data_IF_614236424294
#
_entry.id   IF_614236424294
#
_cell.length_a   1.000
_cell.length_b   1.000
_cell.length_c   1.000
_cell.angle_alpha   90.00
_cell.angle_beta   90.00
_cell.angle_gamma   90.00
#
_symmetry.space_group_name_H-M   'P 1'
#
loop_
_entity.id
_entity.type
_entity.pdbx_description
1 polymer ?
#
# COMPACT_ATOMS: atom_id res chain seq x y z
N UNK A 1 29.11 -1.27 16.44
CA UNK A 1 27.85 -1.52 15.81
C UNK A 1 27.00 -0.55 15.44
N UNK A 2 26.47 -0.11 14.30
CA UNK A 2 25.77 1.27 13.62
C UNK A 2 24.87 1.54 14.13
N UNK A 3 24.48 2.67 14.66
CA UNK A 3 22.78 3.36 15.21
C UNK A 3 22.03 4.23 13.71
N UNK A 4 20.69 3.51 13.60
CA UNK A 4 20.53 4.27 12.24
C UNK A 4 18.89 4.57 13.16
N UNK A 5 18.53 6.12 13.52
CA UNK A 5 17.45 6.41 13.44
C UNK A 5 16.99 6.99 12.32
N UNK A 6 15.22 6.33 12.52
CA UNK A 6 14.02 6.42 11.86
C UNK A 6 12.95 7.52 12.69
N UNK A 7 12.86 8.54 11.78
CA UNK A 7 11.37 9.57 12.47
C UNK A 7 10.24 9.12 11.42
N UNK A 8 9.55 8.35 12.04
CA UNK A 8 7.96 8.37 11.91
C UNK A 8 7.47 6.73 11.84
N UNK A 9 6.77 6.06 12.60
CA UNK A 9 6.52 4.80 12.39
C UNK A 9 5.44 4.64 11.24
N UNK A 10 4.87 5.22 10.41
CA UNK A 10 4.16 4.73 9.83
C UNK A 10 4.65 3.56 8.93
N UNK A 11 3.85 2.92 7.77
CA UNK A 11 3.81 1.99 6.88
C UNK A 11 5.40 1.71 6.87
N UNK A 12 5.53 3.15 6.01
CA UNK A 12 7.46 2.97 5.14
C UNK A 12 8.62 2.83 6.66
N UNK A 13 8.45 3.55 7.64
CA UNK A 13 9.33 3.99 8.46
C UNK A 13 9.57 2.18 9.41
N UNK A 14 8.32 1.88 9.25
CA UNK A 14 8.40 0.38 10.46
C UNK A 14 8.47 -1.10 9.14
N UNK A 15 8.12 -0.18 8.08
CA UNK A 15 9.20 -1.74 6.94
C UNK A 15 10.52 -1.14 6.68
N UNK A 16 10.54 -0.07 6.88
CA UNK A 16 12.61 -0.02 6.67
C UNK A 16 13.20 -0.88 8.10
N UNK A 17 12.61 0.03 9.17
CA UNK A 17 13.48 -1.07 10.46
C UNK A 17 12.86 -2.11 10.45
N UNK A 18 11.99 -2.84 10.38
CA UNK A 18 12.14 -4.37 9.67
C UNK A 18 12.87 -5.28 8.74
N UNK A 19 13.40 -4.27 7.39
CA UNK A 19 14.16 -5.41 6.63
C UNK A 19 15.62 -4.64 7.35
N UNK A 20 16.29 -3.69 7.86
CA UNK A 20 17.20 -3.54 8.23
C UNK A 20 17.64 -3.89 9.68
N UNK A 21 16.72 -4.34 10.66
CA UNK A 21 17.14 -5.51 11.65
C UNK A 21 16.88 -6.62 11.33
N UNK A 22 16.96 -7.20 10.51
CA UNK A 22 18.17 -8.63 9.96
C UNK A 22 19.33 -8.52 9.80
N UNK A 23 19.92 -7.00 9.80
CA UNK A 23 21.30 -7.26 9.98
C UNK A 23 21.28 -6.66 11.20
N UNK A 24 22.02 -8.05 12.13
CA UNK A 24 22.18 -7.77 13.90
C UNK A 24 23.17 -7.04 14.00
N UNK A 25 23.91 -6.16 13.30
CA UNK A 25 25.30 -5.31 13.53
C UNK A 25 24.53 -3.69 13.62
N UNK A 26 23.22 -3.75 13.37
CA UNK A 26 22.32 -2.39 13.08
C UNK A 26 21.44 -2.56 14.44
N UNK A 27 21.52 -1.05 15.25
CA UNK A 27 20.79 -0.99 16.19
C UNK A 27 19.88 0.30 15.40
N UNK A 28 18.18 -0.10 15.64
CA UNK A 28 17.88 0.66 15.27
C UNK A 28 16.70 1.55 16.12
N UNK A 29 16.34 3.13 16.14
CA UNK A 29 15.40 3.66 17.15
C UNK A 29 14.54 4.15 16.74
N UNK A 30 13.05 4.02 16.61
CA UNK A 30 12.12 4.73 15.34
C UNK A 30 10.94 5.77 16.62
N UNK A 31 11.63 6.86 16.23
CA UNK A 31 10.56 7.53 16.99
C UNK A 31 9.11 8.09 15.80
N UNK A 32 7.88 7.89 16.94
CA UNK A 32 6.62 8.35 16.47
C UNK A 32 6.46 9.56 17.80
N UNK A 33 5.68 10.35 16.61
CA UNK A 33 4.82 11.24 17.38
C UNK A 33 3.42 10.92 18.19
N UNK A 34 2.96 10.21 17.58
CA UNK A 34 2.07 9.62 17.67
C UNK A 34 2.10 8.69 18.97
N UNK A 35 0.78 8.22 19.68
CA UNK A 35 0.62 7.06 20.76
C UNK A 35 0.72 5.62 20.06
N UNK A 36 0.95 5.36 19.05
CA UNK A 36 0.69 4.24 18.15
C UNK A 36 1.29 4.06 16.63
N UNK A 37 1.60 3.46 16.31
CA UNK A 37 1.97 3.02 15.19
C UNK A 37 1.07 3.25 13.59
N UNK A 38 1.47 4.04 12.69
CA UNK A 38 0.23 3.64 11.44
C UNK A 38 -0.64 4.88 11.83
N UNK A 39 -0.32 5.57 12.43
CA UNK A 39 -1.72 6.10 12.98
C UNK A 39 -2.03 7.40 11.88
N UNK A 40 -1.31 7.42 10.84
CA UNK A 40 -1.87 9.00 10.14
C UNK A 40 -2.22 8.45 8.82
N UNK A 41 -1.22 8.86 7.79
CA UNK A 41 -1.46 8.90 6.83
C UNK A 41 -1.31 7.13 6.17
N UNK A 42 -1.10 6.18 6.84
CA UNK A 42 -1.33 5.08 6.80
C UNK A 42 -2.85 4.44 7.46
N UNK A 43 -3.44 4.82 8.21
CA UNK A 43 -4.70 4.81 8.18
C UNK A 43 -5.29 5.50 7.41
N UNK A 44 -5.40 6.82 6.68
CA UNK A 44 -6.31 7.43 6.39
C UNK A 44 -6.83 7.36 4.90
N UNK A 45 -5.27 6.46 4.50
CA UNK A 45 -5.76 5.77 2.99
C UNK A 45 -6.58 5.12 2.23
N UNK A 46 -7.25 5.20 1.32
CA UNK A 46 -7.71 3.71 0.51
C UNK A 46 -7.49 2.37 0.98
N UNK A 47 -6.41 2.04 1.14
CA UNK A 47 -5.67 0.92 1.52
C UNK A 47 -5.75 -0.34 0.82
N UNK A 48 -5.69 0.31 -0.11
CA UNK A 48 -5.88 -0.63 -1.80
C UNK A 48 -4.54 -1.16 -2.13
N UNK A 49 -4.20 -2.56 -2.46
CA UNK A 49 -2.91 -3.40 -2.99
C UNK A 49 -3.68 -3.35 -4.49
N UNK A 50 -2.95 -2.07 -4.87
CA UNK A 50 -2.53 -1.88 -6.24
C UNK A 50 -1.96 -3.29 -7.07
N UNK A 51 -3.13 -3.27 -8.65
CA UNK A 51 -2.14 -4.35 -8.99
C UNK A 51 -1.97 -3.45 -10.47
N UNK A 52 -2.00 -2.22 -10.59
CA UNK A 52 -2.04 -1.37 -11.60
C UNK A 52 -3.00 -1.36 -12.32
N UNK A 53 -4.58 -1.41 -12.27
CA UNK A 53 -5.71 -1.11 -12.93
C UNK A 53 -5.70 0.92 -13.15
N UNK A 54 -5.27 1.65 -12.53
CA UNK A 54 -5.02 2.59 -11.93
C UNK A 54 -3.73 3.19 -13.48
N UNK A 55 -3.29 2.72 -14.08
CA UNK A 55 -2.40 3.15 -15.19
C UNK A 55 -2.66 2.50 -16.09
N UNK A 56 -3.72 2.88 -17.19
CA UNK A 56 -3.96 2.37 -18.35
C UNK A 56 -2.46 2.85 -19.81
N UNK A 57 -1.96 3.70 -19.12
CA UNK A 57 -1.45 4.64 -20.09
C UNK A 57 0.47 4.56 -19.74
N UNK A 58 0.51 3.58 -19.00
CA UNK A 58 1.98 3.51 -18.33
C UNK A 58 2.31 1.53 -18.12
N UNK A 59 2.52 1.33 -19.04
CA UNK A 59 3.01 -0.59 -18.75
C UNK A 59 4.36 -0.28 -18.18
N UNK A 60 5.38 0.38 -18.16
CA UNK A 60 6.55 0.63 -16.99
C UNK A 60 5.90 0.31 -16.07
N UNK A 61 5.08 1.07 -15.66
CA UNK A 61 4.56 2.00 -13.91
C UNK A 61 3.42 0.05 -13.63
N UNK A 62 2.65 -0.13 -14.52
CA UNK A 62 1.90 -1.39 -14.01
C UNK A 62 2.98 -2.69 -14.02
N UNK A 63 3.93 -2.61 -14.58
CA UNK A 63 5.03 -4.04 -14.38
C UNK A 63 5.90 -3.59 -12.75
N UNK A 64 6.19 -2.54 -12.54
CA UNK A 64 6.52 -2.17 -11.60
C UNK A 64 5.94 -2.56 -10.05
N UNK A 65 4.83 -2.06 -10.29
CA UNK A 65 3.29 -2.67 -9.24
C UNK A 65 3.58 -4.08 -9.43
N UNK A 66 3.38 -4.85 -10.33
CA UNK A 66 3.74 -6.08 -10.48
C UNK A 66 4.52 -7.09 -9.45
N UNK A 67 5.85 -6.28 -9.73
CA UNK A 67 7.04 -6.94 -8.96
C UNK A 67 6.88 -6.36 -7.80
N UNK A 68 6.49 -5.25 -7.43
CA UNK A 68 6.75 -4.45 -5.70
C UNK A 68 5.47 -5.31 -4.44
N UNK A 69 4.74 -5.60 -5.76
CA UNK A 69 3.60 -6.79 -5.17
C UNK A 69 3.75 -7.84 -4.65
N UNK A 70 4.64 -8.65 -5.85
CA UNK A 70 5.38 -9.92 -4.98
C UNK A 70 6.04 -9.61 -3.83
N UNK A 71 6.91 -9.00 -3.98
CA UNK A 71 7.73 -8.65 -2.88
C UNK A 71 6.62 -8.06 -1.37
N UNK A 72 5.91 -7.33 -1.65
CA UNK A 72 5.26 -7.07 -0.50
C UNK A 72 4.15 -8.11 -0.08
N UNK A 73 3.59 -9.15 -0.74
CA UNK A 73 3.51 -10.32 0.02
C UNK A 73 4.85 -11.73 0.20
N UNK A 74 5.58 -11.09 0.00
CA UNK A 74 6.66 -12.45 0.36
C UNK A 74 7.06 -11.70 1.42
N UNK A 75 6.68 -10.33 2.28
CA UNK A 75 7.39 -9.33 3.25
C UNK A 75 5.87 -10.02 4.26
N UNK A 76 4.74 -9.27 3.72
CA UNK A 76 3.87 -9.55 4.82
C UNK A 76 3.01 -10.68 5.01
N UNK A 77 2.74 -11.38 3.92
CA UNK A 77 1.94 -12.90 3.56
C UNK A 77 0.82 -12.13 3.19
N UNK A 78 -0.15 -13.79 2.53
CA UNK A 78 -1.86 -12.61 1.95
C UNK A 78 -2.80 -13.17 3.55
N UNK A 79 -2.49 -12.99 4.35
CA UNK A 79 -3.48 -13.21 5.33
C UNK A 79 -4.07 -12.32 6.07
N UNK A 80 -3.25 -10.31 5.48
CA UNK A 80 -3.83 -9.18 5.58
C UNK A 80 -4.78 -8.44 4.72
N UNK A 81 -5.30 -8.96 4.32
CA UNK A 81 -6.41 -8.88 2.98
C UNK A 81 -7.47 -8.77 3.77
N UNK A 82 -8.76 -8.14 3.18
CA UNK A 82 -9.89 -7.99 3.82
C UNK A 82 -10.36 -8.54 2.24
N UNK A 83 -12.47 -9.11 2.58
CA UNK A 83 -12.82 -9.28 1.30
C UNK A 83 -13.48 -8.75 0.69
N UNK A 84 -13.28 -7.32 0.07
CA UNK A 84 -14.18 -6.34 -0.34
C UNK A 84 -13.31 -6.38 -2.21
N UNK A 85 -14.24 -5.92 -2.92
CA UNK A 85 -13.97 -6.26 -4.26
C UNK A 85 -13.82 -4.61 -4.40
N UNK A 86 -12.82 -4.12 -5.31
CA UNK A 86 -12.17 -2.98 -6.08
C UNK A 86 -13.63 -2.93 -7.12
N UNK A 87 -13.59 -1.70 -7.67
CA UNK A 87 -15.07 -1.32 -8.66
C UNK A 87 -14.06 -0.02 -9.72
N UNK A 88 -13.81 -0.14 -10.63
CA UNK A 88 -13.13 1.06 -11.54
C UNK A 88 -14.06 1.27 -12.30
N UNK A 89 -14.97 2.69 -12.24
CA UNK A 89 -15.84 3.50 -13.16
C UNK A 89 -15.05 4.10 -14.31
N UNK A 90 -14.96 4.57 -15.37
CA UNK A 90 -14.18 5.33 -16.31
C UNK A 90 -15.48 5.83 -17.09
N UNK A 91 -15.29 7.42 -16.47
CA UNK A 91 -16.27 8.35 -16.85
C UNK A 91 -16.09 8.58 -18.54
N UNK A 92 -17.54 8.70 -19.02
CA UNK A 92 -17.82 9.21 -20.64
C UNK A 92 -17.31 10.21 -20.65
N UNK A 93 -17.13 11.62 -19.85
CA UNK A 93 -16.65 12.92 -20.40
C UNK A 93 -15.45 13.22 -19.63
N UNK A 94 -14.67 13.94 -20.10
CA UNK A 94 -12.94 14.48 -19.75
C UNK A 94 -12.50 13.04 -19.31
N UNK A 95 -12.89 12.25 -19.54
CA UNK A 95 -11.90 11.36 -19.68
C UNK A 95 -10.54 10.83 -20.53
N UNK A 96 -9.07 10.61 -19.85
CA UNK A 96 -7.98 10.84 -21.33
C UNK A 96 -8.23 9.73 -22.22
N UNK A 97 -9.03 8.77 -22.07
CA UNK A 97 -9.05 7.03 -22.14
C UNK A 97 -10.28 7.02 -22.68
N UNK A 98 -11.22 6.68 -23.84
CA UNK A 98 -12.38 5.84 -23.02
C UNK A 98 -12.38 4.34 -22.89
N UNK A 99 -13.53 3.83 -22.41
CA UNK A 99 -13.80 3.07 -21.96
C UNK A 99 -12.69 1.58 -22.58
N UNK A 100 -13.29 1.46 -23.64
CA UNK A 100 -13.42 0.33 -25.10
C UNK A 100 -11.57 0.19 -25.06
N UNK A 101 -10.90 1.38 -25.10
CA UNK A 101 -9.44 1.48 -24.99
C UNK A 101 -9.15 1.25 -23.58
N UNK A 102 -9.29 1.89 -22.44
CA UNK A 102 -9.14 1.37 -21.30
C UNK A 102 -9.03 -0.85 -20.95
N UNK A 103 -9.95 -0.57 -21.29
CA UNK A 103 -10.46 -2.23 -21.33
C UNK A 103 -8.98 -3.12 -22.10
N UNK A 104 -8.75 -2.59 -23.64
CA UNK A 104 -8.21 -3.23 -24.18
C UNK A 104 -6.47 -2.95 -23.36
N UNK A 105 -5.87 -1.87 -23.04
CA UNK A 105 -4.71 -1.33 -22.94
C UNK A 105 -4.46 -2.30 -21.62
N UNK A 106 -5.66 -2.84 -20.36
CA UNK A 106 -5.50 -3.61 -19.11
C UNK A 106 -5.24 -4.88 -19.24
N UNK A 107 -5.95 -5.39 -20.74
CA UNK A 107 -6.35 -6.76 -21.15
C UNK A 107 -4.43 -7.21 -21.60
N UNK A 108 -3.93 -5.77 -22.58
CA UNK A 108 -2.63 -5.87 -23.35
C UNK A 108 -1.46 -6.43 -22.12
N UNK A 109 -1.69 -5.38 -20.57
CA UNK A 109 -1.07 -5.52 -19.22
C UNK A 109 -1.11 -6.59 -18.81
N UNK A 110 -1.90 -7.84 -19.39
CA UNK A 110 -2.42 -9.17 -18.48
C UNK A 110 -2.80 -9.29 -16.85
N UNK A 111 -3.60 -7.62 -16.94
CA UNK A 111 -4.33 -7.66 -16.17
C UNK A 111 -5.74 -8.24 -16.11
N UNK A 112 -6.58 -8.94 -15.78
CA UNK A 112 -7.64 -9.26 -15.82
C UNK A 112 -8.98 -8.59 -15.66
N UNK A 113 -9.96 -8.59 -16.92
CA UNK A 113 -11.49 -7.98 -16.62
C UNK A 113 -12.75 -8.39 -16.64
N UNK A 114 -13.30 -7.55 -15.94
CA UNK A 114 -14.34 -8.29 -15.23
C UNK A 114 -15.67 -6.76 -15.56
N UNK A 115 -16.55 -6.50 -16.77
CA UNK A 115 -17.10 -5.76 -17.56
C UNK A 115 -18.45 -5.94 -16.51
N UNK A 116 -18.80 -5.17 -15.63
CA UNK A 116 -20.31 -5.07 -14.81
C UNK A 116 -20.77 -3.83 -14.68
N UNK A 117 -21.80 -3.23 -15.52
CA UNK A 117 -22.38 -1.57 -14.82
C UNK A 117 -23.20 -2.02 -12.68
N UNK A 118 -22.89 -0.90 -12.53
CA UNK A 118 -23.37 -0.69 -11.24
C UNK A 118 -23.77 0.67 -11.00
N UNK A 119 -25.41 0.57 -10.81
CA UNK A 119 -25.85 2.44 -10.48
C UNK A 119 -25.46 2.76 -9.10
N UNK A 120 -24.26 2.37 -8.61
CA UNK A 120 -23.58 3.49 -7.62
C UNK A 120 -22.98 4.33 -8.22
N UNK A 121 -22.82 4.45 -9.46
CA UNK A 121 -22.34 5.08 -10.38
C UNK A 121 -23.12 6.77 -10.75
N UNK A 122 -22.25 7.72 -10.62
CA UNK A 122 -23.08 8.66 -11.59
C UNK A 122 -23.93 8.88 -13.05
N UNK A 123 -24.50 9.00 -13.21
CA UNK A 123 -24.40 9.27 -15.11
C UNK A 123 -23.69 9.60 -16.34
N UNK A 124 -23.10 10.04 -15.30
CA UNK A 124 -21.36 10.26 -16.42
C UNK A 124 -20.37 8.84 -16.57
N UNK A 125 -21.13 7.67 -15.69
CA UNK A 125 -20.19 6.33 -15.79
C UNK A 125 -20.95 5.34 -16.15
N UNK A 126 -21.17 5.39 -17.32
CA UNK A 126 -21.47 4.15 -18.63
C UNK A 126 -21.37 3.02 -18.20
N UNK A 127 -20.12 2.99 -18.10
CA UNK A 127 -19.37 1.69 -18.20
C UNK A 127 -17.96 1.36 -16.78
N UNK A 128 -18.09 0.10 -16.16
CA UNK A 128 -17.26 -0.13 -15.01
C UNK A 128 -16.66 -1.62 -15.34
N UNK A 129 -15.40 -1.91 -14.40
CA UNK A 129 -15.32 -3.03 -14.34
C UNK A 129 -15.06 -3.90 -12.59
N UNK A 130 -15.11 -4.76 -12.15
CA UNK A 130 -14.75 -5.38 -11.30
C UNK A 130 -13.22 -5.71 -11.50
N UNK A 131 -12.27 -5.40 -10.44
CA UNK A 131 -10.81 -5.86 -10.30
C UNK A 131 -10.60 -6.82 -9.53
N UNK A 132 -9.78 -7.42 -9.98
CA UNK A 132 -8.50 -8.88 -9.00
C UNK A 132 -8.31 -7.76 -7.80
N UNK A 133 -8.34 -6.21 -7.21
CA UNK A 133 -7.60 -5.71 -6.60
C UNK A 133 -8.08 -6.07 -5.24
N UNK A 134 -7.65 -5.79 -4.19
CA UNK A 134 -7.85 -6.12 -2.85
C UNK A 134 -7.50 -4.97 -2.17
N UNK A 135 -8.60 -4.99 -0.78
CA UNK A 135 -8.35 -4.02 -0.08
C UNK A 135 -7.13 -4.61 0.62
N UNK A 136 -6.33 -4.39 1.58
CA UNK A 136 -5.61 -4.35 3.22
C UNK A 136 -6.61 -4.47 4.28
N UNK A 137 -6.75 -5.34 4.86
CA UNK A 137 -7.05 -5.09 6.33
C UNK A 137 -6.06 -4.33 7.23
N UNK A 138 -6.58 -3.38 7.29
CA UNK A 138 -5.82 -2.28 8.57
C UNK A 138 -4.97 -2.84 9.02
N UNK A 139 -6.02 -3.30 10.31
CA UNK A 139 -5.84 -3.79 11.51
C UNK A 139 -4.95 -5.02 11.78
N UNK A 140 -4.82 -5.92 11.25
CA UNK A 140 -4.26 -7.44 10.79
C UNK A 140 -2.85 -6.54 10.68
N UNK A 141 -2.69 -6.29 9.46
CA UNK A 141 -1.62 -5.34 8.85
C UNK A 141 -0.34 -4.58 9.56
N UNK A 142 -1.09 -3.62 10.70
CA UNK A 142 -0.61 -2.93 12.39
C UNK A 142 -0.05 -4.29 13.27
N UNK A 143 -1.11 -4.83 13.43
CA UNK A 143 -1.07 -5.48 14.24
C UNK A 143 0.45 -6.63 14.02
N UNK A 144 0.28 -7.38 12.81
CA UNK A 144 1.45 -8.28 12.23
C UNK A 144 2.62 -7.20 12.43
N UNK A 145 3.02 -6.14 11.84
CA UNK A 145 4.06 -5.29 12.40
C UNK A 145 4.46 -4.88 13.44
N UNK A 146 3.34 -4.75 14.61
CA UNK A 146 3.47 -4.80 15.96
C UNK A 146 4.38 -5.63 16.48
N UNK A 147 3.59 -6.93 16.24
CA UNK A 147 4.40 -7.92 16.54
C UNK A 147 6.11 -8.30 16.00
N UNK A 148 6.04 -7.94 15.15
CA UNK A 148 7.46 -8.07 14.02
C UNK A 148 8.77 -7.11 14.93
N UNK A 149 7.86 -5.98 15.58
CA UNK A 149 9.04 -4.79 15.47
C UNK A 149 9.06 -5.57 17.42
N UNK A 150 8.49 -5.68 18.18
CA UNK A 150 8.45 -6.23 19.66
C UNK A 150 9.47 -7.29 19.46
N UNK A 151 9.48 -8.47 18.06
CA UNK A 151 10.34 -9.40 18.78
C UNK A 151 11.65 -9.44 18.40
N UNK A 152 11.46 -8.27 17.28
CA UNK A 152 13.15 -7.55 17.01
C UNK A 152 14.18 -7.11 17.73
N UNK A 153 14.79 -7.59 18.32
CA UNK A 153 15.75 -7.33 19.54
C UNK A 153 16.53 -5.97 19.32
N UNK A 154 16.59 -6.19 18.27
CA UNK A 154 17.66 -4.77 18.21
C UNK A 154 16.91 -3.19 16.97
N UNK A 155 15.61 -3.32 17.49
CA UNK A 155 14.55 -2.37 17.47
C UNK A 155 13.97 -1.71 18.45
N UNK A 156 14.33 -0.30 18.79
CA UNK A 156 13.71 0.51 19.85
C UNK A 156 12.40 1.59 19.22
N UNK A 157 11.37 1.39 19.80
CA UNK A 157 10.31 1.99 19.08
C UNK A 157 9.66 2.77 20.62
N UNK A 158 9.87 4.28 20.10
CA UNK A 158 9.55 5.09 21.18
C UNK A 158 8.36 6.28 20.72
N UNK A 159 7.38 6.29 20.82
CA UNK A 159 6.19 6.37 21.09
C UNK A 159 5.53 7.59 21.75
N UNK A 160 4.72 8.45 21.24
CA UNK A 160 4.25 9.73 21.47
C UNK A 160 5.62 11.18 21.70
N UNK A 161 6.87 10.79 21.07
CA UNK A 161 8.02 11.77 20.35
C UNK A 161 8.15 11.96 19.56
N UNK A 162 8.24 13.46 19.40
CA UNK A 162 8.59 14.04 18.07
C UNK A 162 10.07 14.43 18.29
N UNK A 163 11.05 14.56 16.92
CA UNK A 163 11.97 14.89 16.85
C UNK A 163 12.31 16.11 16.21
N UNK A 164 12.83 17.30 16.92
CA UNK A 164 12.78 18.71 16.37
C UNK A 164 13.79 18.47 14.75
N UNK A 165 13.25 18.86 13.64
CA UNK A 165 13.86 19.46 12.85
C UNK A 165 15.04 20.17 12.70
N UNK A 166 15.70 21.04 13.53
CA UNK A 166 17.29 21.23 13.87
C UNK A 166 17.69 19.61 14.10
N UNK A 167 17.57 18.85 14.38
CA UNK A 167 18.48 17.82 14.90
C UNK A 167 18.25 16.40 13.84
N UNK A 168 17.39 16.71 12.42
CA UNK A 168 18.03 16.17 10.76
C UNK A 168 18.54 16.57 10.08
#
# INVERSE_FOLDING_TARGET
MKKICIVGAGLFGTTLALVLSRNKNIKIDIYEKNSDIMDETSLKNQQRFHLGYHYPRSKKTVYEIKKSSIEFLKFYGKNIFGNTKNIYGISDKNSKISFSHYCKKINDFGLKINKKKFDIFSSLVSNSIITNEKNLNFFKLKKKISKKIKQANNIKLFLSKSIDKKYL
#
